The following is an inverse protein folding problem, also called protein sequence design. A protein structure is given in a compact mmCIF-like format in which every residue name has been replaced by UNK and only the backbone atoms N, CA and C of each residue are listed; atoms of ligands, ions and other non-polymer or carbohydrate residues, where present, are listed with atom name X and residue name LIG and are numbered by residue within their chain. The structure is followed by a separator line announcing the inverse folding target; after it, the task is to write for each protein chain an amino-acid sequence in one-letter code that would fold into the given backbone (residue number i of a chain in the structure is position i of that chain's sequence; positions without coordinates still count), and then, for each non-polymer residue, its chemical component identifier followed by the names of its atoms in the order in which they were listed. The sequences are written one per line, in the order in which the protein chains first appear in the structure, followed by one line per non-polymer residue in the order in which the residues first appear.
data_IF_742174351185
#
_entry.id   IF_742174351185
#
_cell.length_a   1.000
_cell.length_b   1.000
_cell.length_c   1.000
_cell.angle_alpha   90.00
_cell.angle_beta   90.00
_cell.angle_gamma   90.00
#
_symmetry.space_group_name_H-M   'P 1'
#
loop_
_entity.id
_entity.type
_entity.pdbx_description
1 polymer ?
#
# COMPACT_ATOMS: atom_id res chain seq x y z
N UNK A 1 6.84 18.20 -7.33
CA UNK A 1 5.45 17.79 -7.52
C UNK A 1 4.96 16.74 -7.97
N UNK A 2 5.70 17.09 -9.58
CA UNK A 2 5.37 15.51 -10.53
C UNK A 2 5.85 14.13 -10.07
N UNK A 3 7.43 14.32 -8.94
CA UNK A 3 8.24 12.58 -8.36
C UNK A 3 7.51 12.60 -7.59
N UNK A 4 7.25 13.39 -6.66
CA UNK A 4 6.54 12.99 -5.37
C UNK A 4 5.08 12.82 -5.23
N UNK A 5 4.03 12.85 -6.28
CA UNK A 5 3.21 12.40 -7.04
C UNK A 5 3.19 10.95 -7.03
N UNK A 6 4.08 10.94 -8.18
CA UNK A 6 4.10 9.95 -9.16
C UNK A 6 4.99 8.89 -7.74
N UNK A 7 5.59 8.98 -7.06
CA UNK A 7 5.98 8.29 -5.93
C UNK A 7 4.98 7.49 -4.91
N UNK A 8 3.58 8.35 -4.36
CA UNK A 8 2.62 7.94 -3.72
C UNK A 8 1.92 7.10 -4.51
N UNK A 9 1.75 7.35 -5.93
CA UNK A 9 0.94 6.38 -7.05
C UNK A 9 1.97 5.23 -7.17
N UNK A 10 2.97 5.12 -6.71
CA UNK A 10 3.94 3.95 -6.90
C UNK A 10 3.45 3.16 -5.50
N UNK A 11 3.45 3.38 -4.49
CA UNK A 11 3.22 2.97 -3.35
C UNK A 11 1.63 2.66 -3.33
N UNK A 12 1.05 2.90 -3.20
CA UNK A 12 -0.70 2.93 -3.54
C UNK A 12 -0.71 1.57 -4.86
N UNK A 13 0.23 1.80 -5.78
CA UNK A 13 -0.10 0.29 -6.67
C UNK A 13 0.49 -0.80 -5.72
N UNK A 14 1.93 -0.71 -5.02
CA UNK A 14 2.53 -1.46 -4.34
C UNK A 14 1.57 -2.61 -3.35
N UNK A 15 0.82 -1.53 -2.77
CA UNK A 15 0.06 -1.64 -1.69
C UNK A 15 -1.50 -2.44 -2.65
N UNK A 16 -1.63 -2.14 -2.93
CA UNK A 16 -2.93 -3.08 -3.94
C UNK A 16 -2.71 -4.15 -4.61
N UNK A 17 -1.13 -4.24 -5.02
CA UNK A 17 -0.88 -5.52 -5.49
C UNK A 17 -0.84 -6.55 -4.03
N UNK A 18 -0.41 -6.07 -2.70
CA UNK A 18 -0.05 -6.67 -1.56
C UNK A 18 -0.94 -7.54 -1.44
N UNK A 19 -2.51 -6.43 -1.01
CA UNK A 19 -3.76 -7.13 -0.85
C UNK A 19 -4.33 -7.96 -1.76
N UNK A 20 -3.89 -7.83 -3.33
CA UNK A 20 -4.52 -8.67 -4.24
C UNK A 20 -3.79 -10.13 -3.93
N UNK A 21 -2.50 -10.24 -3.77
CA UNK A 21 -1.97 -11.77 -3.46
C UNK A 21 -1.97 -11.97 -2.74
N UNK A 22 -2.54 -11.35 -1.22
CA UNK A 22 -3.42 -11.75 0.09
C UNK A 22 -4.45 -12.55 0.21
N UNK A 23 -5.15 -11.09 -0.90
CA UNK A 23 -6.48 -12.31 -1.22
C UNK A 23 -6.83 -13.39 -1.87
N UNK A 24 -5.71 -13.69 -3.05
CA UNK A 24 -5.89 -14.80 -3.57
C UNK A 24 -4.76 -15.89 -2.34
N UNK A 25 -4.24 -15.83 -1.53
CA UNK A 25 -3.67 -16.58 -0.77
C UNK A 25 -4.30 -17.00 0.16
N UNK A 26 -5.45 -16.30 0.68
CA UNK A 26 -6.11 -16.42 1.61
C UNK A 26 -7.41 -16.57 1.21
N UNK A 27 -8.03 -16.64 0.24
CA UNK A 27 -8.90 -17.72 -0.58
C UNK A 27 -8.48 -18.60 -1.45
N UNK A 28 -7.47 -19.07 -1.88
CA UNK A 28 -7.27 -20.26 -2.71
C UNK A 28 -7.29 -21.49 -2.36
N UNK A 29 -8.43 -22.63 -2.73
CA UNK A 29 -9.12 -23.14 -2.87
C UNK A 29 -9.11 -24.52 -3.71
N UNK A 30 -8.05 -25.60 -3.76
CA UNK A 30 -8.12 -26.72 -5.12
C UNK A 30 -6.97 -26.47 -5.87
N UNK A 31 -6.35 -25.65 -5.54
CA UNK A 31 -5.02 -25.51 -6.69
C UNK A 31 -4.03 -26.98 -6.48
N UNK A 32 -4.51 -27.72 -7.03
CA UNK A 32 -3.66 -29.36 -6.95
C UNK A 32 -2.77 -29.53 -6.99
N UNK A 33 -2.02 -28.63 -7.90
CA UNK A 33 -0.03 -28.48 -7.19
C UNK A 33 0.63 -27.60 -6.43
N UNK A 34 -0.44 -26.66 -6.29
CA UNK A 34 0.71 -25.65 -5.59
C UNK A 34 -0.33 -25.41 -4.29
N UNK A 35 -0.42 -26.29 -3.07
CA UNK A 35 -0.88 -26.28 -2.24
C UNK A 35 -0.35 -25.22 -1.34
N UNK A 36 -0.77 -23.98 -1.17
CA UNK A 36 -0.47 -23.31 -0.22
C UNK A 36 -1.07 -23.54 1.54
N UNK A 37 -0.01 -23.90 2.36
CA UNK A 37 -0.44 -24.47 3.72
C UNK A 37 -1.38 -24.06 4.36
N UNK A 38 -2.52 -24.48 5.08
CA UNK A 38 -3.68 -23.94 6.43
C UNK A 38 -3.09 -22.91 6.89
N UNK A 39 -1.68 -22.87 7.12
CA UNK A 39 -0.93 -21.78 8.25
C UNK A 39 -0.61 -20.67 7.76
N UNK A 40 -0.52 -20.54 6.20
CA UNK A 40 -0.16 -19.46 5.41
C UNK A 40 -1.34 -18.71 5.12
N UNK A 41 -2.33 -19.70 4.68
CA UNK A 41 -3.51 -19.52 4.24
C UNK A 41 -4.37 -18.22 5.37
N UNK A 42 -3.99 -18.97 7.00
CA UNK A 42 -4.88 -18.22 8.40
C UNK A 42 -3.98 -16.53 8.70
N UNK A 43 -2.41 -16.80 7.89
CA UNK A 43 -1.78 -15.60 8.55
C UNK A 43 -2.09 -14.72 7.20
N UNK A 44 -2.53 -15.36 6.02
CA UNK A 44 -3.44 -13.89 4.90
C UNK A 44 -4.64 -13.29 5.17
N UNK A 45 -5.28 -14.24 6.01
CA UNK A 45 -6.39 -13.86 6.22
C UNK A 45 -6.36 -12.91 7.09
N UNK A 46 -5.45 -13.10 8.32
CA UNK A 46 -5.13 -12.19 9.57
C UNK A 46 -4.48 -10.80 9.13
N UNK A 47 -3.68 -11.12 8.34
CA UNK A 47 -3.03 -9.57 7.72
C UNK A 47 -4.24 -8.68 6.70
N UNK A 48 -4.71 -9.46 6.05
CA UNK A 48 -5.62 -8.77 4.86
C UNK A 48 -6.44 -7.17 5.12
N UNK A 49 -6.96 -7.46 6.37
CA UNK A 49 -8.06 -6.53 6.92
C UNK A 49 -6.92 -4.87 7.46
N UNK A 50 -5.58 -5.41 8.10
CA UNK A 50 -4.64 -4.58 8.13
C UNK A 50 -3.89 -3.68 7.13
N UNK A 51 -3.97 -4.55 5.87
CA UNK A 51 -3.30 -3.94 4.85
C UNK A 51 -4.33 -3.37 4.27
N UNK A 52 -6.15 -3.94 3.48
CA UNK A 52 -6.86 -2.87 2.90
C UNK A 52 -7.04 -1.53 4.15
N UNK A 53 -6.77 -1.33 4.89
CA UNK A 53 -6.80 0.00 6.33
C UNK A 53 -5.75 0.63 5.73
N UNK A 54 -4.51 -0.07 5.63
CA UNK A 54 -3.33 0.89 5.40
C UNK A 54 -3.73 1.20 3.61
N UNK A 55 -3.95 0.86 2.87
CA UNK A 55 -3.81 1.22 1.72
C UNK A 55 -5.32 2.36 1.40
N UNK A 56 -5.67 2.83 2.46
CA UNK A 56 -6.92 3.77 2.47
C UNK A 56 -6.72 4.77 3.32
N UNK A 57 -5.40 4.34 4.32
CA UNK A 57 -4.70 5.41 5.00
C UNK A 57 -3.34 6.41 4.33
N UNK A 58 -3.14 6.19 3.83
CA UNK A 58 -1.45 6.02 3.41
C UNK A 58 -1.42 7.24 2.58
N UNK A 59 -2.38 7.56 1.23
CA UNK A 59 -2.58 8.26 1.01
C UNK A 59 -2.64 9.96 1.39
N UNK A 60 -3.57 10.31 1.98
CA UNK A 60 -3.82 11.42 2.50
C UNK A 60 -2.61 12.23 3.11
N UNK A 61 -1.91 11.47 4.25
CA UNK A 61 -0.81 11.80 5.45
C UNK A 61 0.24 12.23 4.38
N UNK A 62 1.14 11.42 3.09
CA UNK A 62 1.66 11.74 2.35
C UNK A 62 1.31 12.58 1.45
N UNK A 63 0.40 12.69 0.93
CA UNK A 63 0.33 14.09 0.10
C UNK A 63 0.18 15.72 0.79
N UNK A 64 -0.30 15.60 2.37
CA UNK A 64 -0.14 16.38 3.19
C UNK A 64 1.25 16.83 3.66
N UNK A 65 1.70 16.18 3.49
CA UNK A 65 3.59 16.13 3.88
C UNK A 65 4.30 16.36 2.49
N UNK A 66 4.01 15.79 1.34
CA UNK A 66 4.51 16.64 0.27
C UNK A 66 3.96 18.26 -0.30
N UNK A 67 2.96 18.47 0.08
CA UNK A 67 2.62 19.94 0.09
C UNK A 67 3.38 20.76 1.31
N UNK A 68 3.61 20.36 2.63
CA UNK A 68 4.42 21.09 3.79
C UNK A 68 5.95 20.86 2.86
N UNK A 69 6.28 19.97 2.52
CA UNK A 69 7.76 20.26 1.62
C UNK A 69 7.78 21.32 0.69
N UNK A 70 6.74 20.96 -0.03
CA UNK A 70 6.66 22.49 -1.08
C UNK A 70 6.58 23.71 -0.39
N UNK A 71 5.94 23.80 0.76
CA UNK A 71 5.30 25.21 0.99
C UNK A 71 7.00 25.34 1.61
N UNK A 72 7.75 24.83 2.48
CA UNK A 72 8.35 25.55 3.24
C UNK A 72 9.48 25.41 2.23
N UNK A 73 9.92 24.90 1.11
CA UNK A 73 10.67 24.55 0.47
C UNK A 73 10.67 26.19 -0.80
N UNK A 74 9.65 26.70 -0.86
CA UNK A 74 9.52 27.49 -1.54
C UNK A 74 9.55 29.07 -0.72
N UNK A 75 9.37 28.90 0.75
CA UNK A 75 9.46 30.68 1.82
C UNK A 75 10.50 30.32 1.91
N UNK A 76 12.04 29.18 1.83
CA UNK A 76 13.32 29.80 1.97
C UNK A 76 13.67 30.18 0.90
N UNK A 77 13.51 30.05 -0.54
CA UNK A 77 14.11 30.92 -1.59
C UNK A 77 13.38 31.91 -1.58
N UNK A 78 12.40 32.94 -0.91
CA UNK A 78 12.21 34.28 -1.12
C UNK A 78 12.62 34.98 -0.31
N UNK A 79 13.55 34.12 0.55
CA UNK A 79 14.49 35.20 1.71
C UNK A 79 15.86 35.20 1.17
#
# INVERSE_FOLDING_TARGET
MARTNAAIIQIENALAAMVELTEFIATTNGWKDWLIPDPVQDLAKALLPSLKKLQGQVREPLQRASNEIHRVGTSNKAK
#
